data_IF_978027803674
#
_entry.id   IF_978027803674
#
_cell.length_a   1.000
_cell.length_b   1.000
_cell.length_c   1.000
_cell.angle_alpha   90.00
_cell.angle_beta   90.00
_cell.angle_gamma   90.00
#
_symmetry.space_group_name_H-M   'P 1'
#
loop_
_entity.id
_entity.type
_entity.pdbx_description
1 polymer ?
#
# COMPACT_ATOMS: atom_id res chain seq x y z
N UNK A 1 -31.45 -0.70 -5.04
CA UNK A 1 -29.97 0.03 -5.15
C UNK A 1 -29.75 -0.55 -6.36
N UNK A 2 -29.26 0.96 -7.39
CA UNK A 2 -28.51 0.28 -8.01
C UNK A 2 -26.94 -0.01 -7.74
N UNK A 3 -26.45 -0.95 -8.47
CA UNK A 3 -25.40 -1.49 -8.15
C UNK A 3 -23.94 -1.04 -8.60
N UNK A 4 -23.96 0.61 -7.99
CA UNK A 4 -23.00 1.75 -8.28
C UNK A 4 -21.34 0.94 -8.75
N UNK A 5 -21.14 1.10 -10.45
CA UNK A 5 -19.76 -0.10 -10.28
C UNK A 5 -18.30 0.91 -9.58
N UNK A 6 -17.82 0.39 -9.13
CA UNK A 6 -16.62 0.76 -7.95
C UNK A 6 -15.61 0.18 -9.35
N UNK A 7 -14.38 1.16 -9.08
CA UNK A 7 -13.31 0.90 -10.12
C UNK A 7 -12.06 0.67 -9.21
N UNK A 8 -10.99 -0.12 -9.38
CA UNK A 8 -10.09 -0.81 -8.47
C UNK A 8 -8.97 -0.50 -9.38
N UNK A 9 -7.98 0.76 -9.42
CA UNK A 9 -6.67 1.01 -10.03
C UNK A 9 -5.48 0.12 -9.09
N UNK A 10 -5.09 0.12 -10.02
CA UNK A 10 -3.80 -1.08 -9.12
C UNK A 10 -4.24 -2.14 -8.79
N UNK A 11 -5.18 -2.76 -9.43
CA UNK A 11 -5.77 -3.86 -9.34
C UNK A 11 -5.07 -5.28 -9.26
N UNK A 12 -4.03 -5.50 -10.06
CA UNK A 12 -2.89 -6.14 -9.62
C UNK A 12 -2.08 -6.07 -8.74
N UNK A 13 -1.82 -5.25 -7.83
CA UNK A 13 -1.07 -4.94 -6.67
C UNK A 13 -1.52 -5.83 -5.34
N UNK A 14 -0.89 -5.51 -4.41
CA UNK A 14 -1.05 -6.27 -2.96
C UNK A 14 -2.63 -6.09 -2.61
N UNK A 15 -2.98 -4.97 -2.36
CA UNK A 15 -3.75 -3.78 -1.79
C UNK A 15 -5.38 -4.29 -2.49
N UNK A 16 -4.78 -4.02 -4.04
CA UNK A 16 -5.89 -4.19 -4.90
C UNK A 16 -6.58 -5.84 -5.53
N UNK A 17 -5.58 -6.64 -5.37
CA UNK A 17 -6.01 -7.81 -5.53
C UNK A 17 -6.86 -8.50 -4.21
N UNK A 18 -6.85 -7.58 -2.60
CA UNK A 18 -7.46 -7.92 -2.27
C UNK A 18 -8.63 -7.25 -1.85
N UNK A 19 -8.76 -6.28 -2.55
CA UNK A 19 -10.11 -5.45 -2.27
C UNK A 19 -10.77 -6.07 -3.27
N UNK A 20 -10.12 -6.06 -4.75
CA UNK A 20 -11.15 -7.45 -5.49
C UNK A 20 -12.12 -8.52 -4.60
N UNK A 21 -11.33 -9.22 -4.00
CA UNK A 21 -11.65 -10.57 -3.20
C UNK A 21 -12.92 -9.85 -2.61
N UNK A 22 -12.48 -8.96 -2.04
CA UNK A 22 -13.10 -8.26 -0.57
C UNK A 22 -14.97 -7.63 -1.45
N UNK A 23 -14.63 -7.19 -2.44
CA UNK A 23 -16.14 -6.44 -3.30
C UNK A 23 -16.57 -8.18 -3.73
N UNK A 24 -16.16 -8.78 -4.46
CA UNK A 24 -16.44 -10.22 -5.00
C UNK A 24 -17.64 -10.98 -3.83
N UNK A 25 -16.78 -10.95 -2.52
CA UNK A 25 -17.68 -12.01 -1.38
C UNK A 25 -18.61 -10.90 -0.94
N UNK A 26 -18.41 -9.42 -1.17
CA UNK A 26 -20.09 -8.76 -0.59
C UNK A 26 -21.12 -8.36 -1.87
N UNK A 27 -20.64 -8.83 -3.13
CA UNK A 27 -21.40 -8.81 -4.30
C UNK A 27 -21.54 -7.32 -4.97
N UNK A 28 -20.80 -7.11 -4.40
CA UNK A 28 -20.77 -5.25 -5.34
C UNK A 28 -20.07 -5.50 -6.37
N UNK A 29 -20.25 -4.66 -7.55
CA UNK A 29 -20.15 -4.70 -8.91
C UNK A 29 -18.61 -3.72 -8.97
N UNK A 30 -18.01 -4.16 -9.59
CA UNK A 30 -16.18 -3.90 -9.58
C UNK A 30 -15.94 -4.19 -10.81
N UNK A 31 -14.73 -3.09 -11.37
CA UNK A 31 -13.89 -3.74 -12.35
C UNK A 31 -12.18 -3.42 -12.03
N UNK A 32 -11.42 -4.04 -12.55
CA UNK A 32 -9.81 -3.47 -12.38
C UNK A 32 -9.49 -2.45 -13.31
N UNK A 33 -8.51 -1.93 -13.25
CA UNK A 33 -7.57 -1.07 -13.97
C UNK A 33 -6.45 -1.11 -13.93
N UNK A 34 -5.56 -1.87 -14.66
CA UNK A 34 -4.03 -2.33 -14.54
C UNK A 34 -3.50 -2.18 -16.17
N UNK A 35 -2.30 -2.07 -15.81
CA UNK A 35 -1.60 -1.99 -17.87
C UNK A 35 -2.15 -2.79 -18.70
N UNK A 36 -2.28 -4.08 -17.83
CA UNK A 36 -3.26 -5.46 -18.78
C UNK A 36 -4.42 -5.85 -18.99
N UNK A 37 -5.36 -5.13 -17.92
CA UNK A 37 -6.58 -4.90 -17.85
C UNK A 37 -7.79 -4.94 -19.27
N UNK A 38 -8.81 -5.11 -19.73
CA UNK A 38 -9.54 -5.18 -20.24
C UNK A 38 -10.03 -3.49 -20.94
N UNK A 39 -9.47 -2.90 -19.72
CA UNK A 39 -9.54 -1.31 -20.10
C UNK A 39 -8.70 -0.83 -19.42
N UNK A 40 -7.61 -0.97 -20.26
CA UNK A 40 -6.20 -0.62 -19.60
C UNK A 40 -6.05 0.96 -18.93
N UNK A 41 -5.45 1.11 -17.71
CA UNK A 41 -4.63 1.98 -16.94
C UNK A 41 -3.20 2.33 -16.73
N UNK A 42 -2.49 3.55 -17.26
CA UNK A 42 -1.25 3.65 -17.64
C UNK A 42 -1.23 5.08 -16.79
N UNK A 43 -0.44 5.36 -15.96
CA UNK A 43 -0.53 6.55 -15.48
C UNK A 43 0.58 7.32 -16.43
N UNK A 44 1.10 6.82 -17.61
CA UNK A 44 1.85 8.04 -18.24
C UNK A 44 0.75 8.09 -19.62
N UNK A 45 -0.39 7.71 -19.39
CA UNK A 45 -1.21 7.67 -20.76
C UNK A 45 -2.29 8.34 -20.12
N UNK A 46 -2.44 9.55 -19.61
CA UNK A 46 -3.46 10.76 -19.16
C UNK A 46 -4.60 10.15 -20.26
N UNK A 47 -4.44 10.39 -21.44
CA UNK A 47 -5.59 10.55 -22.68
C UNK A 47 -6.50 9.24 -22.20
N UNK A 48 -5.87 7.62 -22.06
CA UNK A 48 -6.80 7.10 -22.05
C UNK A 48 -7.51 6.97 -20.74
N UNK A 49 -7.43 7.68 -19.57
CA UNK A 49 -8.16 7.45 -18.12
C UNK A 49 -9.88 8.16 -18.14
N UNK A 50 -10.19 8.75 -19.22
CA UNK A 50 -11.77 8.76 -19.25
C UNK A 50 -12.19 7.52 -19.98
N UNK A 51 -11.88 6.93 -21.02
CA UNK A 51 -12.40 6.03 -21.14
C UNK A 51 -12.47 4.56 -20.31
N UNK A 52 -11.35 4.79 -19.55
CA UNK A 52 -11.10 3.73 -18.24
C UNK A 52 -12.02 4.33 -17.10
N UNK A 53 -12.05 5.17 -17.03
CA UNK A 53 -12.92 5.54 -15.54
C UNK A 53 -14.83 5.70 -16.02
N UNK A 54 -15.14 5.77 -17.14
CA UNK A 54 -16.43 5.52 -17.74
C UNK A 54 -17.10 4.67 -17.29
N UNK A 55 -18.63 5.19 -16.72
CA UNK A 55 -19.44 4.44 -15.70
C UNK A 55 -18.86 4.00 -14.03
N UNK A 56 -17.81 4.17 -13.78
CA UNK A 56 -17.75 3.97 -12.30
C UNK A 56 -18.29 5.07 -11.76
N UNK A 57 -18.50 4.62 -10.35
CA UNK A 57 -19.02 6.24 -9.66
C UNK A 57 -18.27 6.20 -8.39
N UNK A 58 -17.41 5.49 -7.87
CA UNK A 58 -16.56 5.43 -6.98
C UNK A 58 -15.22 4.94 -7.16
N UNK A 59 -13.46 4.97 -7.05
CA UNK A 59 -12.51 4.61 -7.57
C UNK A 59 -11.59 4.22 -6.53
N UNK A 60 -11.04 3.21 -6.26
CA UNK A 60 -10.02 2.77 -5.26
C UNK A 60 -8.46 3.18 -6.01
N UNK A 61 -7.28 4.23 -5.32
CA UNK A 61 -6.60 4.20 -6.42
C UNK A 61 -4.90 4.12 -5.51
N UNK A 62 -4.29 3.04 -6.02
CA UNK A 62 -3.15 2.89 -5.52
C UNK A 62 -2.17 3.76 -6.97
N UNK A 63 -0.86 4.02 -6.37
CA UNK A 63 -0.19 4.70 -7.30
C UNK A 63 0.95 4.32 -7.37
N UNK A 64 1.63 4.00 -8.68
CA UNK A 64 2.82 3.54 -8.80
C UNK A 64 3.81 4.31 -9.59
N UNK A 65 5.41 4.55 -9.64
CA UNK A 65 5.78 3.23 -9.01
C UNK A 65 5.72 3.69 -7.44
N UNK A 66 5.69 4.89 -6.70
CA UNK A 66 5.24 5.43 -5.29
C UNK A 66 4.43 6.90 -5.45
N UNK A 67 3.90 7.06 -4.35
CA UNK A 67 2.45 8.58 -4.38
C UNK A 67 4.02 9.34 -4.21
N UNK A 68 5.16 9.17 -3.49
CA UNK A 68 5.96 10.23 -2.87
C UNK A 68 6.26 10.59 -4.03
N UNK A 69 6.89 9.99 -5.11
CA UNK A 69 7.42 10.70 -6.49
C UNK A 69 6.91 12.03 -6.69
N UNK A 70 7.74 12.86 -7.53
CA UNK A 70 7.29 14.43 -7.36
C UNK A 70 6.32 14.72 -8.51
N UNK A 71 6.30 13.53 -9.44
CA UNK A 71 4.91 13.88 -10.57
C UNK A 71 4.06 13.43 -9.92
N UNK A 72 3.47 12.72 -8.70
CA UNK A 72 2.17 11.95 -8.36
C UNK A 72 1.31 12.96 -8.24
N UNK A 73 1.78 14.21 -7.73
CA UNK A 73 0.49 15.44 -6.80
C UNK A 73 0.06 15.18 -8.21
N UNK A 74 0.76 15.84 -9.33
CA UNK A 74 0.08 16.26 -10.92
C UNK A 74 -1.04 15.34 -11.21
N UNK A 75 -0.17 14.08 -11.07
CA UNK A 75 -1.00 12.79 -11.94
C UNK A 75 -2.44 12.10 -11.02
N UNK A 76 -2.29 12.52 -9.75
CA UNK A 76 -3.52 12.42 -8.71
C UNK A 76 -4.26 13.74 -9.02
N UNK A 77 -4.39 14.85 -9.10
CA UNK A 77 -5.06 16.16 -9.24
C UNK A 77 -5.53 15.90 -10.35
N UNK A 78 -4.69 15.76 -12.06
CA UNK A 78 -5.27 15.37 -13.37
C UNK A 78 -6.77 14.20 -12.98
N UNK A 79 -6.09 12.82 -12.61
CA UNK A 79 -7.07 11.76 -12.31
C UNK A 79 -8.28 12.57 -11.58
N UNK A 80 -8.46 12.84 -10.88
CA UNK A 80 -9.43 13.62 -9.75
C UNK A 80 -10.32 14.36 -10.72
N UNK A 81 -9.58 15.49 -12.04
CA UNK A 81 -10.26 15.82 -12.50
C UNK A 81 -10.94 15.34 -13.39
N UNK A 82 -10.39 14.29 -14.26
CA UNK A 82 -11.19 13.01 -15.30
C UNK A 82 -11.77 12.35 -14.81
N UNK A 83 -11.94 11.79 -13.43
CA UNK A 83 -13.10 11.29 -12.53
C UNK A 83 -14.00 12.44 -12.67
N UNK A 84 -14.25 13.29 -12.16
CA UNK A 84 -15.26 14.36 -12.08
C UNK A 84 -16.02 15.01 -12.97
N UNK A 85 -15.43 14.76 -14.43
CA UNK A 85 -15.83 14.42 -16.02
C UNK A 85 -16.84 13.64 -16.29
N UNK A 86 -16.00 12.42 -15.57
CA UNK A 86 -16.59 10.71 -16.03
C UNK A 86 -17.90 10.79 -14.98
N UNK A 87 -18.04 11.73 -14.29
CA UNK A 87 -19.22 11.37 -13.24
C UNK A 87 -19.15 10.52 -12.24
N UNK A 88 -17.75 9.75 -11.62
CA UNK A 88 -17.22 9.69 -10.24
C UNK A 88 -17.72 10.34 -9.22
N UNK A 89 -18.04 10.33 -8.20
CA UNK A 89 -18.11 11.33 -6.84
C UNK A 89 -17.09 10.62 -5.55
N UNK A 90 -16.67 9.42 -5.56
CA UNK A 90 -15.36 9.61 -4.83
C UNK A 90 -14.37 8.81 -4.81
N UNK A 91 -13.27 8.92 -4.59
CA UNK A 91 -11.70 8.11 -4.80
C UNK A 91 -11.50 8.28 -2.88
N UNK A 92 -11.10 6.98 -2.91
CA UNK A 92 -10.62 6.31 -2.03
C UNK A 92 -8.89 6.79 -2.34
N UNK A 93 -7.77 7.16 -1.60
CA UNK A 93 -6.67 6.94 -2.26
C UNK A 93 -5.48 6.22 -0.87
N UNK A 94 -5.14 5.06 -1.52
CA UNK A 94 -4.29 4.76 -0.92
C UNK A 94 -2.93 6.02 -0.73
N UNK A 95 -2.52 6.20 0.44
CA UNK A 95 -1.64 7.02 0.88
C UNK A 95 -0.02 6.41 1.48
N UNK A 96 1.14 6.45 1.70
CA UNK A 96 2.27 6.42 2.47
C UNK A 96 2.34 7.21 4.13
N UNK A 97 2.33 6.62 5.19
CA UNK A 97 2.38 7.70 6.35
C UNK A 97 3.83 7.95 6.32
N UNK A 98 3.71 9.66 7.07
CA UNK A 98 4.35 10.47 7.12
C UNK A 98 5.62 10.78 5.92
N UNK A 99 5.29 10.85 4.18
CA UNK A 99 5.51 11.05 3.25
C UNK A 99 5.45 12.06 2.76
N UNK A 100 6.26 12.72 2.55
CA UNK A 100 5.56 14.23 2.17
C UNK A 100 5.53 14.33 0.75
N UNK A 101 5.96 13.64 0.13
CA UNK A 101 5.75 13.44 -1.44
C UNK A 101 4.10 12.70 -1.02
N UNK A 102 3.61 12.01 -0.62
CA UNK A 102 2.01 11.66 -0.73
C UNK A 102 1.20 12.45 0.04
N UNK A 103 1.86 13.17 0.94
CA UNK A 103 0.98 14.24 1.21
C UNK A 103 0.60 15.60 0.35
N UNK A 104 1.91 15.79 -0.40
CA UNK A 104 1.71 16.63 -1.73
C UNK A 104 0.82 16.05 -2.61
N UNK A 105 0.56 14.82 -2.99
CA UNK A 105 -0.73 14.05 -3.80
C UNK A 105 -1.92 14.25 -2.99
N UNK A 106 -2.05 13.77 -1.69
CA UNK A 106 -3.24 14.05 -1.01
C UNK A 106 -4.04 15.56 -1.07
N UNK A 107 -2.85 16.59 -0.89
CA UNK A 107 -3.41 17.68 -1.15
C UNK A 107 -4.04 18.21 -2.46
N UNK A 108 -3.40 17.53 -3.55
CA UNK A 108 -3.99 17.47 -5.04
C UNK A 108 -5.39 16.84 -5.09
N UNK A 109 -5.30 15.67 -4.42
CA UNK A 109 -6.72 15.03 -4.73
C UNK A 109 -7.79 16.36 -3.77
N UNK A 110 -7.45 16.63 -2.43
CA UNK A 110 -8.49 17.55 -1.72
C UNK A 110 -8.70 18.23 -2.55
N UNK A 111 -7.91 19.23 -2.92
CA UNK A 111 -8.17 20.69 -3.93
C UNK A 111 -8.71 20.44 -5.14
N UNK A 112 -9.04 19.22 -5.72
CA UNK A 112 -9.90 19.08 -6.83
C UNK A 112 -11.16 18.90 -6.75
N UNK A 113 -11.94 19.03 -5.15
CA UNK A 113 -13.00 18.92 -5.18
C UNK A 113 -14.27 17.76 -5.21
N UNK A 114 -13.78 16.52 -5.55
CA UNK A 114 -14.28 15.23 -5.75
C UNK A 114 -13.88 14.61 -4.06
N UNK A 115 -15.46 14.11 -3.85
CA UNK A 115 -15.27 13.60 -2.33
C UNK A 115 -14.17 12.25 -2.37
N UNK A 116 -13.46 12.31 -0.87
CA UNK A 116 -12.59 11.62 -0.90
C UNK A 116 -12.08 10.65 0.21
N UNK A 117 -11.86 9.72 0.35
CA UNK A 117 -11.08 8.80 1.36
C UNK A 117 -9.51 8.55 1.23
N UNK A 118 -8.54 9.14 2.58
CA UNK A 118 -7.21 9.38 2.27
C UNK A 118 -7.09 7.53 3.54
N UNK A 119 -6.43 6.59 3.17
CA UNK A 119 -5.83 5.83 4.08
C UNK A 119 -4.20 5.50 3.47
N UNK A 120 -3.75 6.94 4.91
CA UNK A 120 -1.91 6.65 4.93
C UNK A 120 -2.04 5.25 5.77
N UNK A 121 -0.80 4.44 5.11
CA UNK A 121 -0.72 3.43 5.76
C UNK A 121 1.07 3.38 5.91
N UNK A 122 1.12 2.64 7.01
CA UNK A 122 2.78 1.77 7.74
C UNK A 122 3.60 1.11 6.70
N UNK A 123 4.26 0.78 6.47
CA UNK A 123 4.88 -0.48 6.01
C UNK A 123 4.28 -1.70 6.57
N UNK A 124 3.77 -2.05 4.70
CA UNK A 124 3.02 -3.84 4.73
C UNK A 124 4.24 -5.04 5.41
N UNK A 125 3.53 -5.92 6.29
CA UNK A 125 3.62 -7.15 6.14
C UNK A 125 3.92 -7.72 5.22
N UNK A 126 3.22 -7.88 4.23
CA UNK A 126 3.60 -8.42 2.89
C UNK A 126 4.52 -8.01 1.89
N UNK A 127 5.16 -7.13 2.21
CA UNK A 127 6.66 -7.03 1.97
C UNK A 127 7.72 -8.11 2.62
N UNK A 128 7.58 -8.41 3.46
CA UNK A 128 8.23 -9.66 3.89
C UNK A 128 7.75 -11.24 2.81
N UNK A 129 6.83 -11.34 2.07
CA UNK A 129 5.67 -12.25 1.58
C UNK A 129 5.64 -12.44 0.27
N UNK A 130 5.90 -11.13 -0.43
CA UNK A 130 4.96 -10.44 -1.66
C UNK A 130 5.82 -9.42 -2.25
N UNK A 131 6.83 -8.63 -1.85
CA UNK A 131 7.40 -8.09 -1.63
C UNK A 131 9.16 -8.10 -2.30
N UNK A 132 9.98 -7.17 -1.87
CA UNK A 132 11.59 -7.00 -2.34
C UNK A 132 11.93 -7.93 -1.63
N UNK A 133 11.52 -7.98 -0.36
CA UNK A 133 12.21 -8.96 0.96
C UNK A 133 11.49 -10.28 1.03
N UNK A 134 10.82 -10.63 0.05
CA UNK A 134 10.27 -12.30 -0.06
C UNK A 134 11.23 -13.21 -0.17
N UNK A 135 12.29 -13.16 -1.58
CA UNK A 135 13.15 -14.04 -1.96
C UNK A 135 14.24 -13.97 -0.72
N UNK A 136 14.84 -13.12 -0.53
CA UNK A 136 16.01 -12.84 0.82
C UNK A 136 15.73 -13.69 2.69
N UNK A 137 14.10 -13.54 2.64
CA UNK A 137 13.55 -14.20 3.71
C UNK A 137 13.36 -15.86 3.72
N UNK A 138 12.75 -15.96 2.18
CA UNK A 138 12.92 -17.22 1.94
C UNK A 138 14.25 -18.04 1.47
N UNK A 139 15.17 -17.29 1.60
CA UNK A 139 17.17 -17.72 1.57
C UNK A 139 17.35 -18.16 2.87
N UNK A 140 16.71 -17.36 3.86
CA UNK A 140 17.19 -17.47 4.90
C UNK A 140 17.86 -16.18 5.68
N UNK A 141 17.72 -15.34 4.70
CA UNK A 141 18.87 -14.32 5.22
C UNK A 141 17.81 -12.57 4.93
N UNK A 142 17.52 -11.61 5.92
CA UNK A 142 17.16 -10.22 5.42
C UNK A 142 18.68 -9.38 5.38
N UNK A 143 18.88 -8.56 4.73
CA UNK A 143 19.73 -7.81 4.79
C UNK A 143 19.08 -6.20 4.59
N UNK A 144 19.48 -5.46 5.24
CA UNK A 144 18.73 -4.05 5.30
C UNK A 144 19.47 -2.77 6.37
N UNK A 145 19.40 -1.73 5.76
CA UNK A 145 19.95 -0.63 6.53
C UNK A 145 18.93 0.11 7.45
N UNK A 146 17.92 -1.03 8.35
CA UNK A 146 16.92 -0.31 9.17
C UNK A 146 17.14 0.31 10.42
N UNK A 147 18.26 0.01 10.51
CA UNK A 147 18.37 -0.18 12.07
C UNK A 147 17.53 -0.16 13.28
N UNK A 148 17.62 0.21 14.54
CA UNK A 148 16.65 -0.46 15.33
C UNK A 148 15.39 0.44 15.57
N UNK A 149 14.90 1.17 14.23
CA UNK A 149 13.76 1.81 14.11
C UNK A 149 12.82 0.99 14.33
N UNK A 150 11.85 1.39 14.51
CA UNK A 150 10.03 0.78 14.96
C UNK A 150 9.57 0.84 13.94
N UNK A 151 9.02 -0.04 13.54
CA UNK A 151 7.41 0.44 12.38
C UNK A 151 6.30 -0.50 13.00
N UNK A 152 4.70 0.01 12.88
CA UNK A 152 4.34 -0.44 13.34
C UNK A 152 3.54 -1.00 12.13
N UNK A 153 4.26 -2.16 11.15
CA UNK A 153 4.00 -2.79 10.23
C UNK A 153 2.46 -3.46 9.98
N UNK A 154 1.04 -3.01 9.02
CA UNK A 154 0.00 -3.13 8.83
C UNK A 154 0.10 -4.63 7.56
N UNK A 155 -1.52 -5.19 8.31
CA UNK A 155 -1.84 -6.07 6.88
C UNK A 155 -2.46 -5.74 5.71
N UNK A 156 -2.08 -5.76 4.81
CA UNK A 156 -2.23 -5.64 3.69
C UNK A 156 -3.99 -6.10 3.67
N UNK A 157 -4.51 -7.40 4.38
CA UNK A 157 -5.70 -7.61 4.32
C UNK A 157 -6.54 -6.37 5.14
N UNK A 158 -5.73 -5.60 5.90
CA UNK A 158 -6.88 -4.89 6.80
C UNK A 158 -6.99 -3.53 5.95
N UNK A 159 -6.27 -3.17 5.04
CA UNK A 159 -6.05 -1.79 4.04
C UNK A 159 -7.01 -2.43 3.24
N UNK A 160 -7.17 -3.62 2.58
CA UNK A 160 -8.38 -4.02 1.52
C UNK A 160 -9.66 -3.54 2.61
N UNK A 161 -9.93 -4.49 3.84
CA UNK A 161 -11.05 -4.31 4.42
C UNK A 161 -11.59 -3.22 4.92
N UNK A 162 -10.75 -1.44 5.29
CA UNK A 162 -10.83 -0.40 5.07
C UNK A 162 -11.29 -0.14 4.25
N UNK A 163 -10.22 0.32 2.82
CA UNK A 163 -11.01 0.54 1.56
C UNK A 163 -12.19 0.02 1.36
N UNK A 164 -12.62 -0.86 1.08
CA UNK A 164 -13.73 -1.69 0.79
C UNK A 164 -14.85 -0.86 1.89
N UNK A 165 -14.72 -1.20 3.30
CA UNK A 165 -15.59 0.00 3.90
C UNK A 165 -15.72 1.36 3.10
N UNK A 166 -14.97 2.35 3.25
CA UNK A 166 -14.75 3.58 2.45
C UNK A 166 -15.48 3.83 1.21
N UNK A 167 -15.17 2.39 0.15
CA UNK A 167 -15.76 2.85 -0.94
C UNK A 167 -16.72 2.90 -1.07
N UNK A 168 -17.90 1.71 0.19
CA UNK A 168 -18.91 1.61 0.52
C UNK A 168 -20.02 2.12 1.38
N UNK A 169 -19.66 3.03 2.36
CA UNK A 169 -20.15 4.17 3.39
C UNK A 169 -19.27 5.24 3.41
N UNK A 170 -21.03 6.19 2.78
CA UNK A 170 -20.12 7.43 2.95
C UNK A 170 -20.12 8.31 3.91
N UNK A 171 -19.81 7.76 5.67
CA UNK A 171 -19.92 8.14 6.51
C UNK A 171 -18.37 8.57 6.80
N UNK A 172 -17.86 7.74 5.62
CA UNK A 172 -15.87 8.39 5.66
C UNK A 172 -15.28 8.96 4.20
N UNK A 173 -16.63 9.66 4.00
CA UNK A 173 -16.28 10.61 3.11
C UNK A 173 -15.25 12.08 3.52
N UNK A 174 -14.34 12.50 3.33
CA UNK A 174 -13.77 13.57 3.50
C UNK A 174 -12.49 13.31 4.83
N UNK A 175 -12.59 11.96 5.12
CA UNK A 175 -11.58 11.68 6.31
C UNK A 175 -10.26 11.03 5.54
N UNK A 176 -9.41 10.84 6.70
CA UNK A 176 -7.93 10.47 6.47
C UNK A 176 -7.74 9.44 7.69
N UNK A 177 -7.29 8.09 7.40
CA UNK A 177 -7.46 7.84 8.48
C UNK A 177 -6.06 7.04 8.38
N UNK A 178 -5.08 6.86 9.63
CA UNK A 178 -3.40 6.24 9.55
C UNK A 178 -3.63 4.70 10.06
N UNK A 179 -3.21 3.94 8.82
CA UNK A 179 -3.55 2.36 9.15
C UNK A 179 -2.36 1.75 9.66
N UNK A 180 -2.11 1.36 10.95
CA UNK A 180 -0.78 0.69 11.68
C UNK A 180 -1.55 -0.52 12.24
N UNK A 181 -0.19 -1.44 12.11
CA UNK A 181 -0.46 -2.81 13.02
C UNK A 181 -0.47 -2.20 14.13
N UNK A 182 -0.82 -3.47 15.46
CA UNK A 182 -1.46 -3.01 17.00
C UNK A 182 -0.46 -2.93 17.85
N UNK A 183 0.98 -2.80 17.66
CA UNK A 183 2.47 -2.75 18.03
C UNK A 183 3.31 -2.29 17.33
N UNK A 184 4.60 -1.70 17.07
CA UNK A 184 5.69 -1.56 16.70
C UNK A 184 6.81 -2.28 17.05
N UNK A 185 7.36 -3.13 15.73
CA UNK A 185 8.70 -3.22 15.78
C UNK A 185 9.81 -3.51 14.72
N UNK A 186 10.91 -3.40 15.22
CA UNK A 186 12.40 -3.02 14.50
C UNK A 186 11.92 -4.64 13.22
N UNK A 187 12.82 -4.39 12.03
CA UNK A 187 12.65 -5.19 10.91
C UNK A 187 13.46 -6.59 12.01
N UNK A 188 14.42 -6.77 12.77
CA UNK A 188 14.76 -7.54 13.33
C UNK A 188 14.35 -8.75 14.28
N UNK A 189 13.39 -7.64 14.24
CA UNK A 189 12.33 -8.81 15.66
C UNK A 189 10.88 -9.20 14.70
N UNK A 190 10.94 -8.27 13.46
CA UNK A 190 9.52 -9.03 12.30
C UNK A 190 10.62 -10.26 11.64
N UNK A 191 11.60 -10.06 11.30
CA UNK A 191 12.59 -11.30 10.94
C UNK A 191 12.23 -12.24 12.00
N UNK A 192 12.59 -11.89 13.20
CA UNK A 192 12.52 -13.36 14.26
C UNK A 192 11.23 -13.83 14.18
N UNK A 193 9.84 -12.86 14.44
CA UNK A 193 8.28 -13.53 14.33
C UNK A 193 8.38 -14.22 13.37
N UNK A 194 8.67 -13.76 12.08
CA UNK A 194 8.70 -15.27 10.53
C UNK A 194 9.48 -16.39 10.69
N UNK A 195 10.40 -16.11 11.60
CA UNK A 195 11.70 -17.33 11.76
C UNK A 195 10.85 -18.29 12.49
N UNK A 196 10.40 -17.79 13.99
CA UNK A 196 9.22 -18.45 15.04
C UNK A 196 8.07 -19.33 14.00
N UNK A 197 7.58 -18.68 13.08
CA UNK A 197 6.50 -18.98 12.81
C UNK A 197 6.81 -19.72 11.64
N UNK A 198 7.88 -19.97 10.86
CA UNK A 198 8.34 -21.25 10.33
C UNK A 198 9.27 -21.87 10.27
N UNK A 199 9.57 -22.23 11.98
CA UNK A 199 10.58 -23.36 12.77
C UNK A 199 11.67 -23.43 11.64
N UNK A 200 12.30 -22.24 11.33
CA UNK A 200 13.31 -21.97 10.90
C UNK A 200 14.51 -20.64 11.47
N UNK A 201 15.80 -20.88 11.18
CA UNK A 201 16.80 -20.01 11.21
C UNK A 201 16.02 -18.51 10.02
N UNK A 202 16.53 -17.69 10.42
CA UNK A 202 16.41 -16.50 9.13
C UNK A 202 16.78 -15.77 10.26
N UNK A 203 18.19 -15.27 9.33
CA UNK A 203 19.25 -14.13 9.77
C UNK A 203 18.82 -12.72 9.29
N UNK A 204 18.77 -11.70 10.23
CA UNK A 204 18.48 -10.38 10.22
C UNK A 204 19.76 -10.02 10.11
N UNK A 205 20.91 -9.48 8.96
CA UNK A 205 21.86 -8.86 8.81
C UNK A 205 21.52 -6.77 8.78
N UNK A 206 22.54 -5.91 10.05
CA UNK A 206 21.75 -4.71 9.66
C UNK A 206 23.45 -4.31 8.51
N UNK A 207 22.93 -3.66 7.54
CA UNK A 207 24.58 -3.63 6.70
C UNK A 207 24.05 -1.71 6.67
N UNK A 208 25.28 -1.18 5.94
CA UNK A 208 25.44 0.47 5.55
C UNK A 208 24.12 0.88 4.80
N UNK A 209 24.16 1.79 4.52
CA UNK A 209 23.46 2.41 3.30
C UNK A 209 23.99 2.44 1.91
N UNK A 210 25.50 2.60 2.26
CA UNK A 210 26.30 2.46 1.09
C UNK A 210 26.18 0.78 0.70
N UNK A 211 26.37 0.00 1.50
CA UNK A 211 26.16 -1.68 0.93
C UNK A 211 24.62 -1.84 0.52
N UNK A 212 24.19 -1.22 1.01
CA UNK A 212 22.57 -1.69 0.49
C UNK A 212 22.60 -1.07 -1.09
N UNK A 213 23.22 0.42 -1.44
CA UNK A 213 22.61 1.03 -2.32
C UNK A 213 23.11 -0.22 -3.73
N UNK A 214 24.55 -0.25 -3.03
CA UNK A 214 25.88 -1.00 -4.29
C UNK A 214 25.00 -2.54 -4.46
N UNK A 215 24.18 -3.50 -3.10
CA UNK A 215 23.75 -4.45 -3.73
C UNK A 215 22.69 -4.36 -4.82
N UNK A 216 21.82 -3.42 -4.10
CA UNK A 216 20.50 -2.76 -5.63
C UNK A 216 20.79 -2.41 -6.71
N UNK A 217 22.22 -1.98 -6.96
CA UNK A 217 22.90 -1.49 -7.90
C UNK A 217 23.24 -3.00 -9.13
N UNK A 218 24.04 -3.68 -8.27
CA UNK A 218 24.41 -4.96 -8.84
C UNK A 218 23.22 -5.89 -9.04
N UNK A 219 22.23 -6.05 -8.20
CA UNK A 219 20.76 -6.67 -8.98
C UNK A 219 20.24 -5.82 -10.38
N UNK A 220 20.53 -4.67 -10.40
CA UNK A 220 20.13 -3.87 -12.20
C UNK A 220 18.82 -2.85 -11.59
N UNK A 221 18.46 -2.96 -10.28
CA UNK A 221 17.51 -1.55 -10.36
C UNK A 221 18.42 -0.50 -10.85
N UNK A 222 17.13 0.33 -11.71
CA UNK A 222 17.25 1.58 -12.33
C UNK A 222 17.51 2.65 -10.52
N UNK A 223 18.47 3.66 -11.33
CA UNK A 223 18.77 5.06 -10.27
C UNK A 223 18.11 5.24 -9.09
N UNK A 224 16.75 5.73 -9.79
CA UNK A 224 15.46 6.73 -9.53
C UNK A 224 14.84 5.41 -8.33
N UNK A 225 14.57 4.55 -8.75
CA UNK A 225 14.45 3.50 -7.87
C UNK A 225 15.12 3.18 -6.72
N UNK A 226 16.35 3.00 -6.83
CA UNK A 226 17.69 2.96 -5.75
C UNK A 226 17.07 4.25 -4.71
N UNK A 227 17.42 5.56 -5.14
CA UNK A 227 16.91 6.72 -4.71
C UNK A 227 15.71 7.21 -4.06
N UNK A 228 14.51 6.05 -4.56
CA UNK A 228 13.48 6.39 -3.69
C UNK A 228 13.47 5.47 -2.90
N UNK A 229 14.20 4.27 -2.72
CA UNK A 229 14.59 3.20 -1.12
C UNK A 229 15.52 3.57 -0.25
N UNK A 230 16.34 4.68 -1.18
CA UNK A 230 17.38 5.77 0.39
C UNK A 230 16.18 6.15 0.90
N UNK A 231 15.74 7.18 -0.03
CA UNK A 231 14.55 8.11 1.22
C UNK A 231 13.49 7.11 1.79
N UNK A 232 13.17 6.18 1.67
CA UNK A 232 12.27 5.06 2.55
C UNK A 232 13.06 5.09 3.77
N UNK A 233 14.17 4.51 3.61
CA UNK A 233 15.27 4.29 4.82
C UNK A 233 15.57 5.20 5.68
N UNK A 234 15.61 6.21 5.26
CA UNK A 234 16.56 7.77 6.04
C UNK A 234 15.68 8.58 6.36
N UNK A 235 14.40 8.77 5.63
CA UNK A 235 13.72 9.75 6.27
C UNK A 235 12.21 8.98 6.41
N UNK A 236 11.58 8.17 6.28
CA UNK A 236 10.43 7.34 6.68
C UNK A 236 10.39 6.39 7.72
N UNK A 237 11.89 6.25 7.96
CA UNK A 237 12.80 5.14 8.88
C UNK A 237 13.45 6.15 9.97
N UNK A 238 13.02 7.15 10.39
CA UNK A 238 14.05 7.86 11.01
C UNK A 238 13.28 7.83 12.39
N UNK A 239 12.30 7.31 12.66
CA UNK A 239 11.39 6.67 14.26
C UNK A 239 10.25 7.52 14.24
N UNK A 240 10.16 8.82 13.36
CA UNK A 240 8.84 9.73 13.21
C UNK A 240 7.55 9.14 13.22
N UNK A 241 7.42 7.54 12.37
CA UNK A 241 6.32 6.99 12.42
C UNK A 241 6.47 5.67 13.12
N UNK A 242 7.05 5.35 13.85
CA UNK A 242 6.84 4.52 15.19
C UNK A 242 6.12 4.65 16.29
N UNK A 243 5.04 5.66 16.35
CA UNK A 243 3.49 5.39 16.75
C UNK A 243 2.24 4.41 16.10
N UNK A 244 2.13 3.88 17.17
CA UNK A 244 0.74 2.95 16.42
C UNK A 244 -0.57 4.11 16.77
N UNK A 245 -1.40 3.59 15.28
CA UNK A 245 -2.45 4.73 15.53
C UNK A 245 -3.64 4.07 15.19
N UNK A 246 -4.96 4.58 15.86
CA UNK A 246 -6.02 4.07 15.89
C UNK A 246 -6.97 3.70 14.57
N UNK A 247 -6.66 4.12 13.18
CA UNK A 247 -6.99 4.13 11.90
C UNK A 247 -8.03 2.67 11.25
N UNK A 248 -7.33 1.80 11.65
CA UNK A 248 -7.76 0.64 11.55
C UNK A 248 -9.31 0.27 12.14
N UNK A 249 -9.37 0.16 13.41
CA UNK A 249 -9.91 0.18 14.57
C UNK A 249 -11.37 1.58 14.44
N UNK A 250 -11.00 2.62 13.61
CA UNK A 250 -11.78 3.87 13.77
C UNK A 250 -12.80 3.28 12.41
N UNK A 251 -11.91 2.83 10.92
CA UNK A 251 -12.96 2.08 9.67
C UNK A 251 -13.30 1.19 10.47
N UNK A 252 -13.00 0.06 10.84
CA UNK A 252 -13.50 -1.10 10.93
C UNK A 252 -14.16 -1.75 12.36
N UNK A 253 -14.05 -1.13 13.02
CA UNK A 253 -14.52 -1.33 14.27
C UNK A 253 -14.02 -2.34 15.30
N UNK A 254 -13.01 -2.80 14.86
CA UNK A 254 -11.71 -3.90 15.51
C UNK A 254 -10.39 -3.60 15.36
N UNK A 255 -9.34 -4.06 15.97
CA UNK A 255 -8.13 -3.82 16.21
C UNK A 255 -7.58 -4.37 15.05
N UNK A 256 -6.90 -3.57 14.23
CA UNK A 256 -5.69 -4.53 13.43
C UNK A 256 -4.89 -5.65 13.86
N UNK A 257 -4.64 -6.21 12.52
CA UNK A 257 -4.25 -7.73 12.47
C UNK A 257 -2.64 -7.41 13.18
N UNK A 258 -2.59 -8.47 13.74
CA UNK A 258 -1.08 -8.64 14.51
C UNK A 258 -0.01 -8.97 13.24
N UNK A 259 1.47 -8.49 13.57
CA UNK A 259 2.36 -9.37 12.85
C UNK A 259 2.57 -11.07 12.74
N UNK A 260 2.50 -11.51 14.06
CA UNK A 260 2.77 -12.46 14.68
C UNK A 260 1.34 -13.29 13.76
N UNK A 261 0.55 -12.60 13.74
CA UNK A 261 -0.65 -13.54 13.15
C UNK A 261 -0.78 -13.52 11.43
N UNK A 262 -0.34 -12.60 11.10
CA UNK A 262 0.30 -12.62 10.14
C UNK A 262 1.09 -13.61 9.38
N UNK A 263 2.23 -13.85 10.33
CA UNK A 263 3.42 -14.65 9.87
C UNK A 263 3.25 -16.01 10.06
N UNK A 264 2.26 -16.36 10.85
CA UNK A 264 1.70 -17.80 11.09
C UNK A 264 1.02 -18.29 10.10
N UNK A 265 0.25 -17.52 9.81
CA UNK A 265 -0.96 -17.28 8.28
C UNK A 265 -0.04 -17.57 7.51
N UNK A 266 1.01 -17.04 6.95
CA UNK A 266 1.52 -17.10 5.37
C UNK A 266 2.73 -18.12 5.44
N UNK A 267 3.56 -18.17 6.76
CA UNK A 267 3.99 -19.76 6.97
C UNK A 267 2.89 -20.82 6.83
N UNK A 268 1.66 -20.80 7.24
CA UNK A 268 1.02 -22.03 7.22
C UNK A 268 0.40 -22.10 5.56
N UNK A 269 0.67 -21.15 4.97
CA UNK A 269 0.40 -21.26 3.57
C UNK A 269 1.65 -21.33 2.65
N UNK A 270 2.74 -21.93 3.38
CA UNK A 270 3.39 -22.07 2.30
C UNK A 270 4.51 -21.07 2.05
N UNK A 271 4.32 -19.84 2.44
CA UNK A 271 4.84 -18.83 1.62
C UNK A 271 6.73 -18.59 1.62
N UNK A 272 7.05 -19.21 2.55
CA UNK A 272 8.63 -19.25 2.85
C UNK A 272 9.07 -20.92 2.76
N UNK A 273 8.72 -21.46 2.20
CA UNK A 273 9.23 -22.69 1.86
C UNK A 273 9.98 -22.76 0.63
N UNK A 274 11.03 -23.51 0.95
CA UNK A 274 12.03 -23.44 -0.33
C UNK A 274 11.98 -25.19 -0.61
#
# INVERSE_FOLDING_TARGET
>A
MQNSEIIVIGGSGKTGGRIAVQLAKREFTFRFASRSSARPFDWEKRADWAATLAGAKSAYVSFQPDLAVSWAADAIGALARTAIDCGLSHIVLLSGRGEEGAQRAEEALKASGIDYTILRASWFCQNFSEGAFAEQVAAGELALPAGAVKEPFIDTDDIADAAVVALTDASHVGKTYELTGPRALTFREAVAEIAEACGRDIAYQQISMAEFKEGLAAAGLPKDMIDLLEELFTQELDGRNSQVANGVAEVLGRPAKDFGDYARDAAANGTWRV
#
